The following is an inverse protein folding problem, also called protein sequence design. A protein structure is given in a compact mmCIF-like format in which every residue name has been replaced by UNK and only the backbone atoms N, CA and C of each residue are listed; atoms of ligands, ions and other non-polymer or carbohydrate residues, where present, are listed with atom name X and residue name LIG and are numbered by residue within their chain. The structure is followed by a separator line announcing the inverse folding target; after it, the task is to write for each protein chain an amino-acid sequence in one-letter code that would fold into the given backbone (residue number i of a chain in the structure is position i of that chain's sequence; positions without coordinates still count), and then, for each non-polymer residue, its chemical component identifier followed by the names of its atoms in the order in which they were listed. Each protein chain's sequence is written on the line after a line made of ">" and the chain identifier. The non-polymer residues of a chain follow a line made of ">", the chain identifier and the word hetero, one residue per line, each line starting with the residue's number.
data_IF_123337394128
#
_entry.id   IF_123337394128
#
_cell.length_a   1.000
_cell.length_b   1.000
_cell.length_c   1.000
_cell.angle_alpha   90.00
_cell.angle_beta   90.00
_cell.angle_gamma   90.00
#
_symmetry.space_group_name_H-M   'P 1'
#
loop_
_entity.id
_entity.type
_entity.pdbx_description
1 polymer ?
#
# COMPACT_ATOMS: atom_id res chain seq x y z
N UNK A 1 -11.65 7.33 3.89
CA UNK A 1 -13.02 7.49 2.46
C UNK A 1 -12.13 6.99 1.49
N UNK A 2 -12.29 5.68 1.06
CA UNK A 2 -11.26 5.57 -0.17
C UNK A 2 -11.84 6.40 -1.07
N UNK A 3 -9.91 6.92 -2.10
CA UNK A 3 -10.22 7.23 -3.23
C UNK A 3 -11.35 6.33 -4.39
N UNK A 4 -12.04 7.18 -4.71
CA UNK A 4 -13.23 6.71 -5.97
C UNK A 4 -14.12 7.83 -6.36
N UNK A 5 -14.99 7.51 -7.66
CA UNK A 5 -16.20 8.18 -7.72
C UNK A 5 -17.27 7.79 -6.82
N UNK A 6 -18.32 8.78 -6.42
CA UNK A 6 -18.87 9.22 -5.25
C UNK A 6 -20.43 9.70 -6.01
N UNK A 7 -21.22 9.16 -5.31
CA UNK A 7 -23.09 10.08 -5.60
C UNK A 7 -23.41 10.64 -4.35
N UNK A 8 -23.15 11.66 -3.79
CA UNK A 8 -23.86 12.50 -2.85
C UNK A 8 -25.68 13.23 -3.35
N UNK A 9 -26.38 12.47 -2.42
CA UNK A 9 -27.72 12.87 -2.64
C UNK A 9 -28.08 13.92 -1.39
N UNK A 10 -28.32 14.95 -1.50
CA UNK A 10 -28.66 16.01 -1.06
C UNK A 10 -30.67 15.98 -0.80
N UNK A 11 -31.18 16.24 0.39
CA UNK A 11 -32.45 16.42 0.48
C UNK A 11 -32.62 17.94 0.90
N UNK A 12 -33.61 18.59 0.17
CA UNK A 12 -34.02 19.40 0.89
C UNK A 12 -35.33 19.41 1.98
N UNK A 13 -35.78 19.54 2.83
CA UNK A 13 -36.58 19.06 3.58
C UNK A 13 -37.20 20.49 4.15
N UNK A 14 -38.78 20.28 4.28
CA UNK A 14 -38.99 21.66 5.09
C UNK A 14 -39.39 21.23 6.56
N UNK A 15 -39.77 22.10 7.73
CA UNK A 15 -39.80 22.08 8.87
C UNK A 15 -40.29 20.75 9.54
N UNK A 16 -41.51 19.95 8.67
CA UNK A 16 -42.29 18.64 9.26
C UNK A 16 -41.56 17.73 8.51
N UNK A 17 -40.22 17.65 7.81
CA UNK A 17 -39.40 16.66 7.45
C UNK A 17 -39.98 16.07 5.92
N UNK A 18 -40.68 16.82 5.37
CA UNK A 18 -41.19 16.08 4.37
C UNK A 18 -39.83 16.91 3.32
N UNK A 19 -39.85 16.26 2.21
CA UNK A 19 -38.66 16.33 0.84
C UNK A 19 -39.49 17.23 0.40
N UNK A 20 -38.57 18.34 -0.12
CA UNK A 20 -39.09 19.37 -0.60
C UNK A 20 -38.15 18.94 -2.56
N UNK A 21 -37.43 18.82 -2.11
CA UNK A 21 -36.40 18.80 -3.38
C UNK A 21 -35.05 17.78 -3.12
N UNK A 22 -34.58 16.79 -4.40
CA UNK A 22 -33.13 16.22 -4.40
C UNK A 22 -32.17 16.75 -4.88
N UNK A 23 -31.18 16.73 -4.48
CA UNK A 23 -30.27 17.16 -5.96
C UNK A 23 -29.19 15.83 -5.74
N UNK A 24 -28.89 15.46 -7.01
CA UNK A 24 -27.87 14.06 -6.88
C UNK A 24 -26.44 14.92 -7.68
N UNK A 25 -25.49 14.59 -7.22
CA UNK A 25 -24.00 15.38 -7.45
C UNK A 25 -22.97 14.21 -7.35
N UNK A 26 -22.65 13.99 -8.64
CA UNK A 26 -20.79 13.09 -8.22
C UNK A 26 -20.03 13.92 -8.19
N UNK A 27 -19.20 13.04 -7.34
CA UNK A 27 -18.13 13.93 -6.67
C UNK A 27 -16.99 12.81 -6.93
N UNK A 28 -15.50 13.16 -6.81
CA UNK A 28 -14.42 12.32 -6.95
C UNK A 28 -13.39 12.33 -5.92
N UNK A 29 -13.66 11.48 -4.88
CA UNK A 29 -12.09 11.40 -4.14
C UNK A 29 -10.93 11.22 -4.22
N UNK A 30 -10.30 12.28 -4.79
CA UNK A 30 -8.70 11.95 -4.92
C UNK A 30 -8.15 11.75 -3.77
N UNK A 31 -7.47 10.79 -3.94
CA UNK A 31 -6.35 9.88 -2.11
C UNK A 31 -5.34 11.04 -2.02
N UNK A 32 -5.40 11.90 -1.43
CA UNK A 32 -4.07 12.95 -0.94
C UNK A 32 -3.44 12.79 0.32
N UNK A 33 -2.51 13.13 0.03
CA UNK A 33 -1.02 12.90 1.25
C UNK A 33 -2.10 13.55 2.69
N UNK A 34 -2.66 15.10 2.28
CA UNK A 34 -3.53 14.74 3.73
C UNK A 34 -4.72 14.30 4.41
N UNK A 35 -5.45 13.34 3.09
CA UNK A 35 -6.52 11.97 3.90
C UNK A 35 -6.02 11.08 3.95
N UNK A 36 -5.09 10.88 3.39
CA UNK A 36 -4.32 9.31 3.98
C UNK A 36 -3.99 9.58 5.54
N UNK A 37 -3.04 10.65 5.64
CA UNK A 37 -2.59 11.09 6.70
C UNK A 37 -3.70 11.44 7.96
N UNK A 38 -4.52 11.51 7.69
CA UNK A 38 -5.92 11.99 8.62
C UNK A 38 -6.61 10.50 9.25
N UNK A 39 -7.16 9.84 8.03
CA UNK A 39 -7.90 8.32 8.51
C UNK A 39 -7.24 7.49 8.20
N UNK A 40 -5.89 7.33 7.85
CA UNK A 40 -5.13 6.14 7.45
C UNK A 40 -3.88 6.06 8.29
N UNK A 41 -3.61 7.32 9.62
CA UNK A 41 -2.37 7.13 9.78
C UNK A 41 -1.30 5.95 10.11
N UNK A 42 -1.81 5.32 11.30
CA UNK A 42 -1.59 4.13 11.47
C UNK A 42 -0.86 3.33 10.82
N UNK A 43 -1.35 3.01 9.51
CA UNK A 43 -1.25 1.82 8.75
C UNK A 43 -0.28 2.20 7.63
N UNK A 44 -0.27 3.85 7.24
CA UNK A 44 1.02 4.68 6.44
C UNK A 44 2.17 4.42 7.18
N UNK A 45 2.16 4.29 8.40
CA UNK A 45 3.46 4.69 8.98
C UNK A 45 3.55 2.84 9.47
N UNK A 46 2.75 2.07 9.01
CA UNK A 46 3.40 0.18 9.10
C UNK A 46 3.98 0.35 7.84
N UNK A 47 3.47 1.01 6.40
CA UNK A 47 3.97 0.93 5.61
C UNK A 47 5.59 1.51 5.38
N UNK A 48 5.21 2.57 6.12
CA UNK A 48 6.70 2.93 6.08
C UNK A 48 7.97 2.48 6.42
N UNK A 49 7.71 1.99 8.02
CA UNK A 49 8.44 0.94 8.33
C UNK A 49 9.39 0.14 6.75
N UNK A 50 9.04 -0.24 6.02
CA UNK A 50 9.30 -0.88 5.02
C UNK A 50 10.75 -0.60 4.72
N UNK A 51 10.68 1.19 4.61
CA UNK A 51 11.67 1.98 3.71
C UNK A 51 12.83 3.13 4.68
N UNK A 52 12.16 2.99 5.90
CA UNK A 52 12.16 4.00 7.28
C UNK A 52 13.27 3.51 7.72
N UNK A 53 14.27 4.56 8.38
CA UNK A 53 14.79 4.23 9.76
C UNK A 53 13.84 4.26 11.15
N UNK A 54 14.42 3.36 12.02
CA UNK A 54 13.13 3.84 12.77
C UNK A 54 12.95 5.13 13.60
N UNK A 55 14.42 6.04 13.76
CA UNK A 55 14.47 7.02 14.09
C UNK A 55 13.21 8.20 13.18
N UNK A 56 13.18 7.68 11.94
CA UNK A 56 12.17 8.50 10.96
C UNK A 56 11.04 8.04 11.39
N UNK A 57 10.33 6.57 11.87
CA UNK A 57 9.26 6.30 12.49
C UNK A 57 8.88 7.03 13.85
N UNK A 58 9.65 7.11 14.53
CA UNK A 58 9.56 7.61 15.66
C UNK A 58 9.26 8.93 15.61
N UNK A 59 9.82 9.61 14.75
CA UNK A 59 9.68 11.20 14.34
C UNK A 59 8.13 11.23 14.28
N UNK A 60 7.51 10.29 13.43
CA UNK A 60 5.83 10.14 12.99
C UNK A 60 5.46 10.06 14.50
N UNK A 61 5.25 8.93 14.65
CA UNK A 61 4.68 8.73 16.02
C UNK A 61 4.77 9.36 17.19
N UNK A 62 5.33 10.09 17.47
CA UNK A 62 5.75 11.27 18.38
C UNK A 62 5.40 12.40 18.00
N UNK A 63 4.44 12.53 16.47
CA UNK A 63 4.26 14.20 15.97
C UNK A 63 2.85 14.15 16.44
N UNK A 64 2.92 15.12 17.05
CA UNK A 64 0.92 15.97 16.78
C UNK A 64 0.60 16.21 15.43
N UNK A 65 -1.01 16.09 15.19
CA UNK A 65 -1.45 15.71 14.50
C UNK A 65 -1.41 17.24 13.19
N UNK A 66 -1.03 18.18 14.21
CA UNK A 66 -0.17 19.74 12.81
C UNK A 66 0.82 19.45 12.46
N UNK A 67 2.13 18.58 12.79
CA UNK A 67 3.44 18.62 12.42
C UNK A 67 3.31 17.30 11.01
N UNK A 68 2.25 16.60 11.18
CA UNK A 68 2.63 15.11 10.58
C UNK A 68 2.71 15.45 9.07
N UNK A 69 1.70 16.78 8.48
CA UNK A 69 2.04 16.75 6.96
C UNK A 69 3.42 17.40 6.36
N UNK A 70 4.20 17.98 7.49
CA UNK A 70 5.74 18.44 7.50
C UNK A 70 6.34 17.41 7.55
N UNK A 71 6.47 16.80 8.37
CA UNK A 71 7.29 15.40 8.49
C UNK A 71 7.11 14.83 7.06
N UNK A 72 5.79 14.25 7.35
CA UNK A 72 5.62 13.81 5.66
C UNK A 72 6.40 14.21 4.43
N UNK A 73 6.30 15.61 4.03
CA UNK A 73 6.56 15.78 2.88
C UNK A 73 8.63 15.88 3.25
N UNK A 74 8.66 15.96 4.49
CA UNK A 74 10.04 16.02 4.82
C UNK A 74 10.43 14.67 4.17
N UNK A 75 10.21 13.58 4.66
CA UNK A 75 10.41 12.40 4.33
C UNK A 75 10.49 11.67 2.79
N UNK A 76 9.50 12.34 2.38
CA UNK A 76 9.33 12.22 0.87
C UNK A 76 10.55 12.51 0.20
N UNK A 77 10.58 14.38 0.18
CA UNK A 77 11.83 15.16 0.03
C UNK A 77 13.15 14.60 -0.20
N UNK A 78 13.41 14.05 1.28
CA UNK A 78 15.19 13.47 1.39
C UNK A 78 14.71 12.08 0.10
N UNK A 79 13.53 11.54 -0.15
CA UNK A 79 13.93 10.43 -1.34
C UNK A 79 13.44 10.66 -2.26
N UNK A 80 13.82 11.67 -2.94
CA UNK A 80 12.95 12.23 -4.12
C UNK A 80 14.41 12.27 -5.09
N UNK A 81 14.31 10.73 -6.15
CA UNK A 81 15.71 10.96 -7.22
C UNK A 81 15.69 12.18 -7.83
N UNK A 82 14.32 12.89 -8.09
CA UNK A 82 14.37 14.08 -8.97
C UNK A 82 13.75 15.12 -8.70
N UNK A 83 14.03 15.82 -7.75
CA UNK A 83 13.55 17.32 -7.36
C UNK A 83 13.08 18.25 -8.26
N UNK A 84 14.01 17.88 -9.43
CA UNK A 84 13.39 19.07 -10.32
C UNK A 84 11.74 19.06 -10.90
N UNK A 85 11.50 17.58 -10.90
CA UNK A 85 10.06 17.85 -11.31
C UNK A 85 9.05 18.12 -10.18
N UNK A 86 7.51 17.72 -10.66
CA UNK A 86 6.64 18.48 -9.98
C UNK A 86 6.04 17.55 -8.93
N UNK A 87 6.43 15.88 -9.16
CA UNK A 87 6.15 14.88 -8.22
C UNK A 87 7.04 14.17 -7.94
N UNK A 88 7.26 13.41 -7.05
CA UNK A 88 8.22 12.81 -6.35
C UNK A 88 7.76 11.15 -6.99
N UNK A 89 8.67 10.95 -8.10
CA UNK A 89 8.80 9.46 -8.57
C UNK A 89 9.17 8.02 -7.45
N UNK A 90 9.59 8.41 -6.68
CA UNK A 90 9.49 7.05 -5.48
C UNK A 90 8.68 6.76 -4.83
N UNK A 91 8.23 8.27 -4.43
CA UNK A 91 6.79 7.71 -3.56
C UNK A 91 5.85 7.39 -4.09
N UNK A 92 5.79 7.85 -5.35
CA UNK A 92 4.63 7.14 -6.50
C UNK A 92 4.90 6.01 -6.56
N UNK A 93 5.98 5.06 -7.03
CA UNK A 93 6.12 3.70 -7.60
C UNK A 93 6.34 2.94 -5.88
N UNK A 94 6.33 3.60 -4.69
CA UNK A 94 6.15 2.67 -3.83
C UNK A 94 4.52 2.68 -3.14
N UNK A 95 3.77 3.93 -3.76
CA UNK A 95 2.52 3.67 -3.24
C UNK A 95 1.50 2.80 -4.34
N UNK A 96 1.97 2.61 -5.15
CA UNK A 96 2.12 1.56 -6.58
C UNK A 96 1.81 0.42 -6.36
N UNK A 97 3.24 0.08 -5.33
CA UNK A 97 3.82 -1.04 -5.14
C UNK A 97 2.99 -1.75 -4.10
N UNK A 98 2.37 -0.87 -2.59
CA UNK A 98 1.69 -0.77 -1.97
C UNK A 98 0.07 -1.42 -2.82
N UNK A 99 -0.41 -0.76 -3.52
CA UNK A 99 -1.81 -0.90 -3.87
C UNK A 99 -1.50 -2.38 -4.85
N UNK A 100 -0.55 -2.69 -5.36
CA UNK A 100 -0.04 -4.23 -6.67
C UNK A 100 -0.13 -4.84 -5.95
N UNK A 101 0.64 -4.98 -4.31
CA UNK A 101 0.72 -5.78 -3.34
C UNK A 101 -0.52 -6.50 -2.95
N UNK A 102 -1.69 -5.22 -2.44
CA UNK A 102 -2.85 -5.65 -1.39
C UNK A 102 -3.54 -6.15 -2.35
N UNK A 103 -4.04 -6.10 -3.99
CA UNK A 103 -4.65 -6.53 -4.88
C UNK A 103 -4.37 -8.18 -5.45
N UNK A 104 -2.81 -8.54 -5.61
CA UNK A 104 -2.37 -9.54 -5.82
C UNK A 104 -1.33 -10.28 -4.87
N UNK A 105 -1.62 -10.20 -3.79
CA UNK A 105 -1.04 -10.89 -2.35
C UNK A 105 -1.60 -10.57 -1.21
N UNK A 106 -2.87 -10.02 -1.20
CA UNK A 106 -3.75 -10.56 -0.32
C UNK A 106 -3.88 -11.76 0.13
N UNK A 107 -4.14 -12.06 1.52
CA UNK A 107 -5.09 -12.84 1.99
C UNK A 107 -6.62 -12.51 2.27
N UNK A 108 -7.66 -13.16 2.72
CA UNK A 108 -8.90 -13.48 3.28
C UNK A 108 -8.57 -12.58 4.46
N UNK A 109 -7.64 -12.91 5.50
CA UNK A 109 -7.14 -12.75 6.86
C UNK A 109 -6.33 -11.25 6.80
N UNK A 110 -5.17 -11.14 5.71
CA UNK A 110 -4.38 -10.18 5.52
C UNK A 110 -4.08 -9.23 4.76
N UNK A 111 -3.67 -8.26 4.52
CA UNK A 111 -3.39 -7.54 3.60
C UNK A 111 -1.93 -7.88 2.64
N UNK A 112 -2.05 -7.22 1.61
CA UNK A 112 -0.96 -8.32 0.81
C UNK A 112 0.31 -7.45 0.49
N UNK A 113 0.31 -5.99 1.03
CA UNK A 113 1.81 -5.30 1.51
C UNK A 113 2.02 -5.88 2.77
N UNK A 114 1.67 -6.83 3.59
CA UNK A 114 1.78 -7.70 5.04
C UNK A 114 2.55 -8.55 4.66
N UNK A 115 2.38 -9.25 3.71
CA UNK A 115 2.64 -10.38 3.23
C UNK A 115 4.45 -10.63 2.56
N UNK A 116 4.97 -11.65 2.89
CA UNK A 116 6.10 -11.65 2.32
C UNK A 116 6.36 -11.81 0.85
N UNK A 117 5.47 -11.93 0.22
CA UNK A 117 5.53 -11.85 -1.04
C UNK A 117 5.47 -9.92 -1.50
N UNK A 118 4.73 -9.84 -0.76
CA UNK A 118 4.50 -8.19 -0.88
C UNK A 118 5.54 -7.42 -0.50
N UNK A 119 5.80 -7.56 0.92
CA UNK A 119 7.28 -7.05 0.98
C UNK A 119 8.41 -7.29 0.08
N UNK A 120 8.80 -8.17 -0.43
CA UNK A 120 9.38 -8.52 -1.33
C UNK A 120 9.19 -7.72 -2.79
N UNK A 121 8.08 -7.91 -3.04
CA UNK A 121 7.64 -6.86 -4.43
C UNK A 121 7.62 -5.08 -3.95
N UNK A 122 7.66 -4.95 -2.94
CA UNK A 122 7.49 -3.45 -2.47
C UNK A 122 8.95 -2.94 -2.55
N UNK A 123 9.98 -4.18 -1.95
CA UNK A 123 11.17 -3.84 -2.04
C UNK A 123 12.20 -3.47 -3.35
N UNK A 124 11.67 -4.65 -3.79
CA UNK A 124 12.45 -5.21 -4.89
C UNK A 124 11.92 -4.87 -6.25
N UNK A 125 10.23 -4.53 -6.19
CA UNK A 125 9.95 -4.45 -7.87
C UNK A 125 9.27 -5.34 -8.20
N UNK A 126 8.66 -5.35 -9.60
CA UNK A 126 8.68 -6.28 -10.16
C UNK A 126 9.36 -7.49 -10.19
N UNK A 127 9.01 -8.36 -9.83
CA UNK A 127 10.56 -10.00 -10.22
C UNK A 127 10.29 -9.84 -12.32
N UNK A 128 11.94 -10.35 -12.25
CA UNK A 128 11.65 -10.71 -13.77
C UNK A 128 11.38 -11.89 -14.12
N UNK A 129 11.55 -12.82 -13.39
CA UNK A 129 11.05 -14.16 -13.57
C UNK A 129 10.15 -14.56 -12.20
N UNK A 130 9.36 -15.23 -12.60
CA UNK A 130 8.20 -16.10 -11.37
C UNK A 130 8.45 -17.26 -12.03
N UNK A 131 8.73 -18.30 -11.28
CA UNK A 131 9.03 -20.06 -11.51
C UNK A 131 7.73 -20.14 -10.28
N UNK A 132 6.52 -20.77 -10.64
CA UNK A 132 5.81 -21.54 -10.39
C UNK A 132 5.32 -23.10 -10.13
N UNK A 133 5.23 -23.54 -8.59
CA UNK A 133 5.15 -24.54 -8.34
C UNK A 133 4.14 -24.92 -8.04
N UNK A 134 2.81 -25.77 -8.55
CA UNK A 134 1.79 -25.88 -7.74
C UNK A 134 1.54 -26.87 -6.44
N UNK A 135 0.40 -26.99 -5.73
CA UNK A 135 0.44 -27.95 -4.74
C UNK A 135 0.71 -29.43 -5.79
N UNK A 136 1.27 -30.27 -4.78
CA UNK A 136 1.64 -31.57 -5.42
C UNK A 136 1.45 -32.63 -4.25
N UNK A 137 1.32 -34.03 -4.51
CA UNK A 137 1.35 -34.89 -3.57
C UNK A 137 2.37 -35.45 -2.33
N UNK A 138 2.18 -34.78 -1.76
CA UNK A 138 3.44 -34.88 -0.30
C UNK A 138 4.25 -32.85 -0.66
N UNK A 139 4.12 -32.57 -1.26
CA UNK A 139 4.73 -31.28 -1.68
C UNK A 139 4.04 -29.69 -1.37
N UNK A 140 4.38 -29.30 -0.80
CA UNK A 140 2.94 -27.85 -0.82
C UNK A 140 3.44 -26.92 -1.89
N UNK A 141 2.90 -26.05 -2.51
CA UNK A 141 3.35 -25.33 -3.62
C UNK A 141 4.17 -24.19 -2.84
N UNK A 142 4.74 -23.61 -4.24
CA UNK A 142 5.98 -22.71 -3.65
C UNK A 142 6.00 -21.83 -5.36
N UNK A 143 6.49 -20.45 -4.69
CA UNK A 143 7.57 -19.69 -6.05
C UNK A 143 8.26 -19.33 -5.56
N UNK A 144 9.62 -19.32 -6.94
CA UNK A 144 10.69 -18.60 -6.94
C UNK A 144 10.72 -17.49 -7.78
N UNK A 145 10.76 -16.42 -7.43
CA UNK A 145 10.99 -15.14 -7.36
C UNK A 145 12.76 -14.54 -7.93
N UNK A 146 12.60 -14.30 -9.21
CA UNK A 146 14.14 -14.09 -9.66
C UNK A 146 14.25 -12.37 -10.24
N UNK A 147 15.65 -12.04 -9.21
CA UNK A 147 15.74 -10.71 -9.79
C UNK A 147 17.01 -10.30 -10.20
N UNK A 148 17.50 -11.00 -11.44
CA UNK A 148 18.67 -10.86 -12.16
C UNK A 148 19.66 -9.63 -12.01
N UNK A 149 18.90 -8.64 -12.25
CA UNK A 149 20.28 -7.36 -12.41
C UNK A 149 20.65 -6.97 -10.79
N UNK A 150 19.86 -7.90 -9.60
CA UNK A 150 20.08 -7.63 -8.20
C UNK A 150 20.83 -8.51 -8.07
N UNK A 151 21.02 -10.02 -8.73
CA UNK A 151 21.62 -10.81 -8.42
C UNK A 151 21.40 -12.00 -7.33
N UNK A 152 19.36 -11.52 -7.35
CA UNK A 152 18.64 -12.47 -5.53
C UNK A 152 17.71 -13.16 -6.23
N UNK A 153 17.49 -14.08 -5.57
CA UNK A 153 16.15 -14.85 -5.66
C UNK A 153 15.64 -15.12 -4.74
N UNK A 154 13.98 -15.32 -4.35
CA UNK A 154 13.25 -15.48 -3.14
C UNK A 154 12.37 -16.50 -3.41
N UNK A 155 12.64 -17.67 -2.68
CA UNK A 155 11.83 -18.90 -2.90
C UNK A 155 10.57 -18.48 -1.20
N UNK A 156 9.18 -18.62 -1.71
CA UNK A 156 8.37 -18.52 -1.20
C UNK A 156 7.32 -19.83 -1.53
N UNK A 157 6.81 -20.18 0.40
CA UNK A 157 5.79 -21.40 0.16
C UNK A 157 4.64 -21.38 0.89
N UNK A 158 3.78 -21.70 0.16
CA UNK A 158 2.58 -22.24 0.96
C UNK A 158 2.57 -23.04 1.85
N UNK A 159 2.95 -23.29 3.10
CA UNK A 159 2.80 -24.29 4.12
C UNK A 159 1.16 -25.00 4.00
N UNK A 160 0.16 -23.74 4.31
CA UNK A 160 -1.03 -24.04 5.01
C UNK A 160 -1.77 -24.71 3.67
N UNK A 161 -1.49 -24.09 2.47
CA UNK A 161 -2.45 -24.33 1.14
C UNK A 161 -3.74 -22.41 1.98
N UNK A 162 -3.24 -21.40 2.05
CA UNK A 162 -3.92 -20.70 2.48
C UNK A 162 -4.07 -19.42 1.74
N UNK A 163 -2.54 -19.37 0.43
CA UNK A 163 -2.27 -18.33 -0.17
C UNK A 163 -1.15 -17.50 -0.04
N UNK A 164 -1.28 -17.82 1.92
CA UNK A 164 -0.13 -16.64 2.60
C UNK A 164 1.16 -17.20 2.42
N UNK A 165 1.81 -17.28 1.14
CA UNK A 165 3.28 -17.48 0.53
C UNK A 165 4.51 -17.14 1.59
N UNK A 166 5.01 -17.93 2.49
CA UNK A 166 5.94 -17.35 3.11
C UNK A 166 7.49 -17.49 2.54
N UNK A 167 8.45 -16.07 3.03
CA UNK A 167 9.62 -16.60 2.64
C UNK A 167 10.31 -17.63 3.60
N UNK A 168 11.22 -18.44 2.42
CA UNK A 168 11.81 -19.67 2.76
C UNK A 168 12.82 -19.21 2.57
N UNK A 169 13.83 -19.04 1.74
CA UNK A 169 14.64 -18.68 1.28
C UNK A 169 15.19 -17.71 0.63
N UNK A 170 16.31 -17.17 0.76
CA UNK A 170 16.85 -16.29 -0.05
C UNK A 170 18.29 -16.82 -0.60
N UNK A 171 18.28 -16.31 -2.26
CA UNK A 171 19.51 -16.77 -2.89
C UNK A 171 20.13 -16.37 -3.24
#
# INVERSE_FOLDING_TARGET
>A
MDGGEYDATIYLRNKRGGIISKVKVAFTIVPTSFSMLRYHFKELIRQLRLIAKESEIDDFENADSSARDSIWDAFWRQRDPTPSTEYNEYKEEFLKRIRYADIHFGTPYKHGWETDRGKVYILYGKPDEIERHPFELGSPAYEIWYYYSQGVAFVFVDEDGDGDYKLKETR
#
